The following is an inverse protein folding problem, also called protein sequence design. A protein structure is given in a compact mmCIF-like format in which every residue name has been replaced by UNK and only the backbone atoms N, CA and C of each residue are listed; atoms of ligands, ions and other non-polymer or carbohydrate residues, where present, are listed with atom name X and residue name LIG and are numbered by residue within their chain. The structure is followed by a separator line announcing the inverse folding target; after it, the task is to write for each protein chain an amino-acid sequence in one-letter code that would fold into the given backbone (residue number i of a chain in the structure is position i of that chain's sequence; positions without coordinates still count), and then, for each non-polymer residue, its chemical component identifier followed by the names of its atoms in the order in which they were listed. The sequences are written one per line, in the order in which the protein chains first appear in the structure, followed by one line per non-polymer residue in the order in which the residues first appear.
data_IF_337906658347
#
_entry.id   IF_337906658347
#
_cell.length_a   1.000
_cell.length_b   1.000
_cell.length_c   1.000
_cell.angle_alpha   90.00
_cell.angle_beta   90.00
_cell.angle_gamma   90.00
#
_symmetry.space_group_name_H-M   'P 1'
#
loop_
_entity.id
_entity.type
_entity.pdbx_description
1 polymer ?
#
# COMPACT_ATOMS: atom_id res chain seq x y z
N UNK A 1 4.76 19.03 7.73
CA UNK A 1 4.14 17.71 6.77
C UNK A 1 3.05 17.80 5.85
N UNK A 2 3.21 17.39 5.02
CA UNK A 2 2.02 17.90 4.13
C UNK A 2 1.45 16.50 2.94
N UNK A 3 0.13 15.76 3.37
CA UNK A 3 -0.64 14.70 2.91
C UNK A 3 -1.35 15.09 1.12
N UNK A 4 -1.09 14.79 0.18
CA UNK A 4 -2.08 15.00 -0.23
C UNK A 4 -1.58 13.62 -2.03
N UNK A 5 -2.06 14.17 -3.21
CA UNK A 5 -2.25 13.50 -4.34
C UNK A 5 -1.06 14.26 -4.55
N UNK A 6 -0.29 12.61 -5.51
CA UNK A 6 1.38 13.21 -6.16
C UNK A 6 0.88 14.07 -7.53
N UNK A 7 2.02 14.42 -8.13
CA UNK A 7 1.68 15.28 -9.61
C UNK A 7 2.95 15.48 -10.39
N UNK A 8 2.96 14.89 -11.81
CA UNK A 8 4.10 14.89 -12.16
C UNK A 8 5.47 15.17 -12.31
N UNK A 9 5.53 16.45 -11.17
CA UNK A 9 6.83 17.29 -10.60
C UNK A 9 7.16 16.40 -9.18
N UNK A 10 6.33 15.69 -8.75
CA UNK A 10 6.83 14.31 -7.35
C UNK A 10 7.48 13.38 -8.10
N UNK A 11 7.30 13.10 -9.53
CA UNK A 11 7.66 11.35 -9.88
C UNK A 11 9.22 11.33 -9.79
N UNK A 12 10.33 12.31 -10.17
CA UNK A 12 11.47 12.35 -10.06
C UNK A 12 12.00 11.24 -8.36
N UNK A 13 11.11 12.49 -7.74
CA UNK A 13 11.37 11.72 -6.35
C UNK A 13 10.75 10.57 -5.65
N UNK A 14 10.07 9.96 -6.03
CA UNK A 14 8.98 8.98 -5.99
C UNK A 14 10.18 7.80 -6.56
N UNK A 15 10.43 7.95 -7.43
CA UNK A 15 11.60 7.11 -8.30
C UNK A 15 12.51 6.74 -7.68
N UNK A 16 13.10 7.56 -7.19
CA UNK A 16 14.14 7.60 -6.25
C UNK A 16 14.20 7.04 -4.92
N UNK A 17 12.74 7.34 -4.08
CA UNK A 17 12.56 6.29 -2.80
C UNK A 17 12.17 5.02 -3.04
N UNK A 18 11.76 4.62 -4.28
CA UNK A 18 11.19 3.47 -4.94
C UNK A 18 12.12 2.53 -4.99
N UNK A 19 13.55 3.05 -5.47
CA UNK A 19 14.61 2.59 -5.88
C UNK A 19 15.81 2.19 -4.16
N UNK A 20 15.58 3.20 -3.46
CA UNK A 20 16.22 3.27 -2.51
C UNK A 20 16.06 2.07 -1.47
N UNK A 21 14.19 1.89 -1.88
CA UNK A 21 13.55 0.85 -0.73
C UNK A 21 12.95 -0.26 -1.64
N UNK A 22 13.67 -1.01 -2.89
CA UNK A 22 13.22 -1.72 -3.46
C UNK A 22 13.75 -3.16 -2.96
N UNK A 23 13.60 -3.86 -3.23
CA UNK A 23 13.88 -5.38 -2.42
C UNK A 23 14.93 -6.15 -3.23
N UNK A 24 15.13 -5.77 -4.58
CA UNK A 24 16.52 -6.17 -5.17
C UNK A 24 17.46 -4.99 -5.07
N UNK A 25 17.65 -3.82 -4.28
CA UNK A 25 18.53 -3.22 -4.49
C UNK A 25 18.86 -3.19 -2.40
N UNK A 26 18.58 -4.11 -1.62
CA UNK A 26 18.42 -4.05 -0.77
C UNK A 26 19.79 -5.43 -0.03
N UNK A 27 20.38 -5.71 0.57
CA UNK A 27 20.66 -6.46 1.54
C UNK A 27 19.93 -6.83 2.55
N UNK A 28 20.13 -8.70 2.39
CA UNK A 28 19.04 -9.25 3.87
C UNK A 28 19.21 -8.36 5.07
N UNK A 29 20.26 -8.21 6.21
CA UNK A 29 20.26 -7.33 6.85
C UNK A 29 19.70 -5.77 6.36
N UNK A 30 19.03 -5.22 5.19
CA UNK A 30 19.08 -4.14 5.28
C UNK A 30 16.99 -4.10 5.54
N UNK A 31 16.96 -5.06 4.53
CA UNK A 31 15.35 -5.81 4.29
C UNK A 31 14.74 -5.52 5.47
N UNK A 32 15.82 -6.59 6.53
CA UNK A 32 15.11 -6.88 7.74
C UNK A 32 14.94 -5.42 9.01
N UNK A 33 16.11 -4.45 8.63
CA UNK A 33 16.18 -3.15 9.59
C UNK A 33 15.21 -2.13 8.94
N UNK A 34 15.22 -1.81 7.86
CA UNK A 34 14.12 -0.81 7.02
C UNK A 34 13.16 -1.21 6.40
N UNK A 35 12.79 -2.62 5.95
CA UNK A 35 11.63 -2.95 5.71
C UNK A 35 11.86 -2.60 4.12
N UNK A 36 10.78 -3.19 3.14
CA UNK A 36 11.31 -3.08 1.43
C UNK A 36 9.76 -2.77 0.48
N UNK A 37 10.23 -2.25 -0.27
CA UNK A 37 9.18 -2.46 -1.63
C UNK A 37 8.93 -3.83 -2.45
N UNK A 38 8.02 -4.47 -3.06
CA UNK A 38 8.38 -5.63 -3.93
C UNK A 38 7.66 -5.16 -5.26
N UNK A 39 7.17 -4.45 -5.25
CA UNK A 39 6.41 -4.49 -6.65
C UNK A 39 7.42 -3.41 -6.98
N UNK A 40 7.99 -3.01 -8.41
CA UNK A 40 8.23 -2.28 -9.09
C UNK A 40 7.72 -1.14 -9.89
N UNK A 41 7.41 -0.11 -9.79
CA UNK A 41 6.19 0.72 -10.69
C UNK A 41 7.33 1.54 -11.67
N UNK A 42 6.93 1.25 -12.93
CA UNK A 42 7.64 2.13 -13.98
C UNK A 42 7.12 3.65 -14.08
N UNK A 43 7.68 4.44 -14.54
CA UNK A 43 7.76 6.02 -14.50
C UNK A 43 6.10 6.18 -15.76
N UNK A 44 5.92 5.14 -16.54
CA UNK A 44 4.91 5.07 -17.20
C UNK A 44 3.60 4.78 -16.17
N UNK A 45 3.99 3.41 -15.55
CA UNK A 45 2.69 3.22 -14.39
C UNK A 45 2.63 4.30 -13.74
N UNK A 46 3.43 4.67 -12.97
CA UNK A 46 3.35 6.05 -12.13
C UNK A 46 2.40 7.28 -13.01
N UNK A 47 2.57 7.65 -13.69
CA UNK A 47 2.40 8.46 -14.87
C UNK A 47 0.56 8.46 -14.96
N UNK A 48 0.60 6.96 -15.23
CA UNK A 48 -0.90 6.26 -15.71
C UNK A 48 -1.68 6.25 -13.93
N UNK A 49 -0.90 5.85 -13.05
CA UNK A 49 -1.90 6.20 -11.43
C UNK A 49 -2.41 7.45 -10.88
N UNK A 50 -1.22 7.94 -11.59
CA UNK A 50 -1.45 9.86 -10.93
C UNK A 50 -2.50 10.14 -12.15
N UNK A 51 -3.10 9.94 -13.29
CA UNK A 51 -3.90 10.17 -13.91
C UNK A 51 -5.12 9.58 -13.04
N UNK A 52 -4.80 8.38 -12.63
CA UNK A 52 -6.29 7.70 -11.57
C UNK A 52 -6.68 8.42 -10.44
N UNK A 53 -5.76 9.08 -9.85
CA UNK A 53 -5.63 9.93 -8.65
C UNK A 53 -4.96 8.85 -7.75
N UNK A 54 -4.06 7.75 -8.05
CA UNK A 54 -3.86 6.51 -7.39
C UNK A 54 -3.18 6.69 -6.05
N UNK A 55 -2.06 7.73 -7.07
CA UNK A 55 -0.81 8.22 -5.94
C UNK A 55 -0.59 9.02 -4.79
N UNK A 56 -0.57 8.77 -3.70
CA UNK A 56 -0.72 9.66 -2.36
C UNK A 56 1.06 10.28 -1.90
N UNK A 57 1.33 11.19 -1.57
CA UNK A 57 2.60 11.34 -1.05
C UNK A 57 2.46 12.45 0.41
N UNK A 58 3.34 11.89 0.85
CA UNK A 58 3.75 12.69 2.21
C UNK A 58 4.83 13.59 2.22
N UNK A 59 5.22 15.15 2.56
CA UNK A 59 6.49 16.29 1.91
C UNK A 59 6.78 17.21 3.20
N UNK A 60 7.67 17.20 3.48
CA UNK A 60 8.39 18.13 4.41
C UNK A 60 8.71 19.16 3.26
N UNK A 61 9.04 20.12 3.94
CA UNK A 61 8.81 20.93 3.30
C UNK A 61 8.97 20.87 1.53
N UNK A 62 10.55 20.74 1.06
CA UNK A 62 10.37 20.20 -0.20
C UNK A 62 11.46 18.61 -0.09
N UNK A 63 11.59 17.64 0.92
CA UNK A 63 11.72 16.65 0.96
C UNK A 63 10.37 15.73 0.74
N UNK A 64 10.44 14.38 -0.06
CA UNK A 64 9.39 13.57 -0.12
C UNK A 64 9.99 12.45 1.02
N UNK A 65 8.76 12.45 2.01
CA UNK A 65 9.29 11.74 2.98
C UNK A 65 8.27 9.93 2.64
N UNK A 66 7.07 10.15 1.98
CA UNK A 66 6.52 9.13 1.49
C UNK A 66 5.96 9.27 0.69
N UNK A 67 5.62 7.48 -0.16
CA UNK A 67 4.45 7.51 -0.90
C UNK A 67 3.41 6.44 -0.81
N UNK A 68 2.63 6.71 -1.16
CA UNK A 68 1.30 4.95 -1.18
C UNK A 68 0.87 5.18 -2.33
N UNK A 69 0.48 3.81 -2.98
CA UNK A 69 -0.33 3.83 -3.81
C UNK A 69 -1.83 3.19 -3.94
N UNK A 70 -2.57 3.58 -4.30
CA UNK A 70 -3.90 3.10 -4.46
C UNK A 70 -4.33 2.37 -5.70
N UNK A 71 -5.57 1.88 -6.02
CA UNK A 71 -6.13 1.69 -7.27
C UNK A 71 -7.07 0.79 -6.91
N UNK A 72 -8.62 0.89 -8.06
CA UNK A 72 -9.13 -0.71 -8.56
C UNK A 72 -8.57 -1.84 -9.05
N UNK A 73 -8.45 -3.03 -8.64
CA UNK A 73 -8.06 -4.47 -9.40
C UNK A 73 -7.63 -4.25 -10.88
N UNK A 74 -8.14 -3.67 -11.48
CA UNK A 74 -7.71 -3.45 -12.71
C UNK A 74 -6.21 -2.97 -12.84
N UNK A 75 -6.19 -2.27 -12.53
CA UNK A 75 -4.96 -1.09 -12.54
C UNK A 75 -3.57 -2.35 -12.13
N UNK A 76 -4.02 -3.05 -11.01
CA UNK A 76 -2.66 -4.24 -10.60
C UNK A 76 -2.85 -5.24 -11.10
N UNK A 77 -3.57 -5.74 -11.92
CA UNK A 77 -3.66 -7.19 -13.05
C UNK A 77 -1.82 -7.28 -13.94
N UNK A 78 -1.37 -6.42 -13.82
CA UNK A 78 -0.23 -6.45 -14.40
C UNK A 78 0.88 -7.06 -13.96
N UNK A 79 0.68 -7.20 -12.22
CA UNK A 79 1.39 -7.87 -11.42
C UNK A 79 1.24 -8.69 -11.35
N UNK A 80 1.70 -10.16 -12.00
CA UNK A 80 1.12 -12.06 -11.25
C UNK A 80 0.75 -11.86 -10.03
N UNK A 81 1.73 -11.01 -9.39
CA UNK A 81 1.03 -11.78 -7.63
C UNK A 81 -0.06 -11.01 -7.16
N UNK A 82 -0.64 -10.02 -7.88
CA UNK A 82 -2.05 -9.14 -7.78
C UNK A 82 -2.87 -10.42 -8.34
N UNK A 83 -2.89 -11.23 -9.75
CA UNK A 83 -3.70 -12.06 -10.61
C UNK A 83 -3.46 -13.08 -8.86
N UNK A 84 -2.57 -14.04 -8.43
CA UNK A 84 -2.71 -14.66 -7.53
C UNK A 84 -3.31 -14.53 -6.33
N UNK A 85 -3.36 -13.07 -5.79
CA UNK A 85 -4.14 -12.55 -4.77
C UNK A 85 -5.50 -12.33 -5.54
N UNK A 86 -6.09 -12.15 -6.31
CA UNK A 86 -7.12 -12.24 -6.99
C UNK A 86 -8.05 -13.82 -6.82
N UNK A 87 -7.22 -14.60 -7.11
CA UNK A 87 -7.54 -16.48 -7.14
C UNK A 87 -8.17 -16.25 -5.15
N UNK A 88 -7.22 -15.73 -4.72
CA UNK A 88 -7.58 -16.28 -3.12
C UNK A 88 -8.99 -15.36 -2.52
N UNK A 89 -9.13 -14.11 -3.48
CA UNK A 89 -10.21 -13.12 -2.58
C UNK A 89 -11.49 -14.13 -2.10
N UNK A 90 -11.99 -14.93 -3.08
CA UNK A 90 -13.37 -15.92 -2.81
C UNK A 90 -13.32 -16.40 -1.48
N UNK A 91 -11.91 -16.97 -0.92
CA UNK A 91 -11.81 -17.47 0.27
C UNK A 91 -11.35 -16.37 2.13
N UNK A 92 -11.35 -15.11 1.31
CA UNK A 92 -10.90 -14.05 2.49
C UNK A 92 -12.82 -13.56 2.82
N UNK A 93 -12.53 -13.47 3.60
CA UNK A 93 -13.81 -12.87 5.00
C UNK A 93 -13.58 -11.73 5.70
N UNK A 94 -14.49 -10.78 6.21
CA UNK A 94 -14.01 -9.61 7.05
C UNK A 94 -15.48 -9.63 7.47
N UNK A 95 -15.50 -9.74 8.97
CA UNK A 95 -16.75 -9.92 9.73
C UNK A 95 -18.28 -10.61 8.72
N UNK A 96 -17.66 -12.02 8.51
CA UNK A 96 -18.22 -12.79 7.55
C UNK A 96 -18.71 -12.30 6.40
N UNK A 97 -18.43 -11.23 5.83
CA UNK A 97 -18.59 -10.88 4.32
C UNK A 97 -17.62 -11.08 3.51
N UNK A 98 -17.64 -11.16 2.47
CA UNK A 98 -17.06 -11.76 1.11
C UNK A 98 -16.09 -9.96 0.89
N UNK A 99 -15.29 -10.65 0.77
CA UNK A 99 -13.92 -9.50 0.20
C UNK A 99 -14.06 -9.85 -1.59
N UNK A 100 -14.32 -9.06 -2.55
CA UNK A 100 -14.58 -8.99 -3.59
C UNK A 100 -13.19 -7.96 -4.47
N UNK A 101 -12.92 -7.87 -6.41
CA UNK A 101 -12.37 -6.81 -6.58
C UNK A 101 -13.64 -5.54 -7.27
N UNK A 102 -15.21 -5.89 -6.52
CA UNK A 102 -15.98 -5.46 -7.01
C UNK A 102 -16.11 -4.18 -5.57
N UNK A 103 -16.15 -4.65 -4.72
CA UNK A 103 -16.41 -3.81 -3.10
C UNK A 103 -15.26 -3.83 -2.57
N UNK A 104 -13.80 -3.67 -3.05
CA UNK A 104 -12.41 -3.59 -2.43
C UNK A 104 -11.74 -2.78 -3.40
N UNK A 105 -10.74 -2.00 -3.28
CA UNK A 105 -9.40 -1.32 -3.73
C UNK A 105 -8.06 -1.98 -3.13
N UNK A 106 -7.31 -2.18 -3.70
CA UNK A 106 -5.69 -2.07 -3.64
C UNK A 106 -4.80 -0.93 -2.66
N UNK A 107 -4.50 -1.22 -1.39
CA UNK A 107 -3.68 -0.54 -0.80
C UNK A 107 -2.14 -0.91 -0.85
N UNK A 108 -1.54 0.27 -1.22
CA UNK A 108 -0.10 -0.32 -1.24
C UNK A 108 0.18 -0.42 -2.77
N UNK A 109 1.65 -0.61 -2.85
CA UNK A 109 2.68 -0.21 -2.25
C UNK A 109 2.89 0.89 -1.23
N UNK A 110 3.25 1.10 -0.11
CA UNK A 110 3.89 1.88 1.28
C UNK A 110 5.02 2.07 1.02
N UNK A 111 5.44 3.18 0.81
CA UNK A 111 7.17 3.53 1.09
C UNK A 111 7.32 4.82 1.53
N UNK A 112 8.03 4.26 3.25
CA UNK A 112 8.26 5.66 3.88
C UNK A 112 10.16 5.65 4.07
N UNK A 113 10.46 7.32 3.89
CA UNK A 113 11.97 7.15 3.90
C UNK A 113 12.08 7.12 5.76
N UNK A 114 13.57 6.22 6.35
CA UNK A 114 13.55 6.07 7.57
C UNK A 114 13.69 7.33 8.20
N UNK A 115 14.21 8.79 7.51
CA UNK A 115 14.66 9.66 7.89
C UNK A 115 13.10 10.42 8.53
N UNK A 116 12.27 10.02 8.10
CA UNK A 116 10.76 10.27 8.56
C UNK A 116 9.95 9.97 9.31
N UNK A 117 10.43 8.24 9.44
CA UNK A 117 9.67 7.63 10.45
C UNK A 117 9.68 7.98 11.86
N UNK A 118 8.11 7.20 12.62
CA UNK A 118 7.46 7.90 13.83
C UNK A 118 7.09 8.97 13.62
N UNK A 119 6.57 9.46 12.45
CA UNK A 119 6.16 10.86 12.70
C UNK A 119 4.23 10.62 11.76
N UNK A 120 3.95 9.55 12.31
CA UNK A 120 2.60 9.07 12.02
C UNK A 120 2.06 9.08 10.45
N UNK A 121 2.73 9.45 9.90
CA UNK A 121 3.09 9.42 8.08
C UNK A 121 2.00 8.29 7.62
N UNK A 122 2.40 6.69 8.14
CA UNK A 122 1.31 6.02 8.17
C UNK A 122 0.16 6.06 7.80
N UNK A 123 -0.23 6.23 8.96
CA UNK A 123 -1.89 6.58 9.56
C UNK A 123 -2.60 7.99 8.42
N UNK A 124 -2.19 9.07 8.47
CA UNK A 124 -1.75 10.42 7.62
C UNK A 124 -2.09 9.78 5.96
N UNK A 125 -1.63 9.11 5.85
CA UNK A 125 -1.38 8.61 4.34
C UNK A 125 -2.65 7.11 3.99
N UNK A 126 -3.13 6.49 4.94
CA UNK A 126 -3.98 5.58 4.93
C UNK A 126 -5.06 6.26 5.17
N UNK A 127 -5.59 7.11 5.99
CA UNK A 127 -6.92 7.82 6.13
C UNK A 127 -7.37 9.08 5.14
N UNK A 128 -5.91 9.56 4.60
CA UNK A 128 -6.42 10.25 3.05
C UNK A 128 -7.14 9.90 2.02
N UNK A 129 -6.14 8.50 1.65
CA UNK A 129 -6.74 7.36 0.53
C UNK A 129 -8.21 6.81 1.10
N UNK A 130 -8.27 6.45 2.41
CA UNK A 130 -9.72 5.44 2.21
C UNK A 130 -10.63 6.78 2.77
N UNK A 131 -10.82 7.99 3.14
CA UNK A 131 -11.69 8.75 2.45
C UNK A 131 -11.89 8.92 1.54
N UNK A 132 -11.42 8.94 0.30
CA UNK A 132 -11.17 9.05 -1.35
C UNK A 132 -11.94 8.33 -1.77
N UNK A 133 -11.48 6.65 -1.79
CA UNK A 133 -11.62 5.71 -2.10
C UNK A 133 -12.98 4.91 -1.19
N UNK A 134 -12.75 4.78 -0.42
CA UNK A 134 -13.71 4.22 0.87
C UNK A 134 -15.31 5.06 0.70
N UNK A 135 -15.29 6.07 -0.47
CA UNK A 135 -16.97 6.38 -0.37
C UNK A 135 -17.99 5.52 -1.77
N UNK A 136 -16.50 4.73 -2.54
CA UNK A 136 -17.02 3.77 -3.80
C UNK A 136 -16.95 2.50 -3.36
N UNK A 137 -16.09 1.73 -2.51
CA UNK A 137 -15.57 0.42 -2.18
C UNK A 137 -16.45 0.04 -0.57
N UNK A 138 -16.25 -0.99 -0.11
CA UNK A 138 -16.91 -1.30 1.04
C UNK A 138 -15.23 -1.33 1.95
N UNK A 139 -14.42 -2.28 1.26
CA UNK A 139 -12.93 -2.85 1.81
C UNK A 139 -11.58 -2.21 1.10
N UNK A 140 -11.15 -2.11 2.13
CA UNK A 140 -9.67 -1.74 1.45
C UNK A 140 -8.30 -3.31 1.85
N UNK A 141 -8.10 -3.74 1.04
CA UNK A 141 -7.62 -4.87 0.96
C UNK A 141 -5.79 -4.43 0.37
N UNK A 142 -4.57 -5.25 1.09
CA UNK A 142 -3.24 -5.25 0.97
C UNK A 142 -2.69 -6.51 1.08
N UNK A 143 -1.38 -6.98 0.80
CA UNK A 143 -0.76 -8.16 0.86
C UNK A 143 0.62 -7.54 1.68
N UNK A 144 1.07 -7.72 2.19
CA UNK A 144 2.92 -8.02 3.15
C UNK A 144 3.27 -9.45 3.24
N UNK A 145 4.91 -9.33 1.79
CA UNK A 145 5.57 -10.68 2.65
C UNK A 145 5.73 -10.60 4.26
N UNK A 146 5.78 -11.69 4.41
CA UNK A 146 5.87 -12.26 6.28
C UNK A 146 7.41 -12.31 6.03
N UNK A 147 8.56 -12.01 5.34
CA UNK A 147 9.84 -11.73 5.99
C UNK A 147 9.50 -10.01 6.05
N UNK A 148 8.84 -9.59 5.77
CA UNK A 148 8.63 -7.63 5.69
C UNK A 148 8.02 -7.58 7.47
N UNK A 149 8.55 -8.07 8.03
CA UNK A 149 7.97 -7.93 10.14
C UNK A 149 7.66 -6.31 10.26
N UNK A 150 8.98 -5.71 9.74
CA UNK A 150 8.84 -4.18 10.14
C UNK A 150 7.47 -3.24 8.99
N UNK A 151 7.25 -3.62 8.18
CA UNK A 151 5.74 -3.69 6.95
C UNK A 151 4.57 -3.85 7.90
N UNK A 152 4.42 -5.16 8.21
CA UNK A 152 3.57 -6.08 9.13
C UNK A 152 3.12 -5.44 10.24
N UNK A 153 4.69 -4.94 11.05
CA UNK A 153 3.97 -4.33 12.47
C UNK A 153 3.47 -2.97 12.57
N UNK A 154 4.35 -2.28 11.65
CA UNK A 154 3.56 -0.82 11.05
C UNK A 154 2.05 -0.80 10.86
N UNK A 155 1.75 -1.76 10.30
CA UNK A 155 0.46 -1.95 9.54
C UNK A 155 -0.77 -2.19 10.56
N UNK A 156 -0.32 -3.25 11.14
CA UNK A 156 -1.00 -3.45 12.63
C UNK A 156 -1.28 -2.73 13.51
N UNK A 157 -0.48 -1.80 13.99
CA UNK A 157 -0.28 -0.51 14.73
C UNK A 157 -1.09 0.56 14.27
N UNK A 158 -0.78 0.88 13.30
CA UNK A 158 -0.55 2.02 12.71
C UNK A 158 -2.28 2.47 11.66
N UNK A 159 -2.88 1.30 11.60
CA UNK A 159 -3.71 1.41 10.48
C UNK A 159 -5.19 0.24 11.41
N UNK A 160 -6.45 0.22 10.77
CA UNK A 160 -7.25 -0.47 11.29
C UNK A 160 -7.05 -2.60 10.54
N UNK A 161 -6.22 -2.11 9.60
CA UNK A 161 -5.86 -3.76 8.82
C UNK A 161 -5.76 -4.48 9.69
N UNK A 162 -6.58 -5.94 9.18
CA UNK A 162 -6.02 -7.06 10.06
C UNK A 162 -6.09 -8.30 9.25
N UNK A 163 -5.22 -9.37 9.60
CA UNK A 163 -4.75 -10.20 8.63
C UNK A 163 -6.03 -11.27 8.63
N UNK A 164 -6.78 -11.58 7.19
CA UNK A 164 -7.83 -12.03 6.80
C UNK A 164 -7.55 -13.17 6.13
N UNK A 165 -5.95 -13.61 5.85
CA UNK A 165 -5.74 -15.01 5.15
C UNK A 165 -4.39 -14.64 4.68
N UNK A 166 -3.53 -16.02 4.15
CA UNK A 166 -2.05 -15.69 4.04
C UNK A 166 -2.87 -16.57 2.16
N UNK A 167 -1.50 -16.41 1.29
CA UNK A 167 -0.76 -16.54 0.30
C UNK A 167 0.52 -17.16 0.36
N UNK A 168 1.29 -18.19 -1.00
CA UNK A 168 2.43 -18.28 -1.63
C UNK A 168 2.30 -17.62 -2.57
N UNK A 169 3.43 -16.87 -3.30
CA UNK A 169 3.79 -16.51 -4.17
C UNK A 169 5.40 -16.23 -4.48
N UNK A 170 5.68 -17.15 -5.89
CA UNK A 170 7.29 -17.33 -5.75
C UNK A 170 8.28 -17.49 -5.00
N UNK A 171 7.92 -18.90 -3.93
CA UNK A 171 8.36 -19.30 -2.82
C UNK A 171 8.17 -18.47 -1.77
N UNK A 172 7.34 -17.37 -1.37
CA UNK A 172 7.19 -15.97 -0.83
C UNK A 172 5.58 -16.09 0.14
N UNK A 173 5.97 -16.38 1.36
CA UNK A 173 4.70 -16.61 2.22
C UNK A 173 4.36 -14.98 2.48
N UNK A 174 2.83 -14.75 2.14
CA UNK A 174 2.35 -13.20 2.36
C UNK A 174 1.20 -13.08 2.88
N UNK A 175 0.81 -12.30 4.00
CA UNK A 175 -0.32 -12.23 4.67
C UNK A 175 -1.03 -11.04 3.46
N UNK A 176 -2.52 -11.79 3.61
CA UNK A 176 -3.64 -10.39 3.12
C UNK A 176 -4.18 -9.90 4.14
N UNK A 177 -4.28 -8.66 4.07
CA UNK A 177 -5.01 -7.74 5.30
C UNK A 177 -5.91 -6.95 4.70
N UNK A 178 -6.97 -6.96 5.45
CA UNK A 178 -7.76 -5.97 4.87
C UNK A 178 -8.80 -5.63 6.52
N UNK A 179 -9.35 -4.27 5.92
CA UNK A 179 -10.33 -3.51 6.54
C UNK A 179 -11.29 -2.84 6.11
N UNK A 180 -12.63 -2.55 7.21
CA UNK A 180 -14.02 -1.85 6.26
C UNK A 180 -13.48 -0.37 6.31
N UNK A 181 -14.36 0.16 5.01
CA UNK A 181 -14.30 1.41 4.92
C UNK A 181 -15.17 2.53 5.50
N UNK A 182 -16.30 1.54 6.33
CA UNK A 182 -16.99 1.78 6.99
C UNK A 182 -16.71 2.61 8.35
N UNK A 183 -15.50 1.79 8.90
CA UNK A 183 -14.77 2.54 10.22
C UNK A 183 -14.37 4.09 10.23
N UNK A 184 -13.81 4.64 8.73
CA UNK A 184 -13.26 5.63 8.11
C UNK A 184 -14.53 6.46 7.60
N UNK A 185 -15.37 6.23 7.92
CA UNK A 185 -16.43 6.68 7.63
C UNK A 185 -17.51 8.01 8.33
N UNK A 186 -17.31 6.78 9.61
CA UNK A 186 -18.03 6.84 10.92
C UNK A 186 -17.15 8.15 11.96
N UNK A 187 -15.69 8.07 11.36
CA UNK A 187 -14.68 8.72 12.16
C UNK A 187 -15.02 10.51 11.55
N UNK A 188 -16.44 11.15 11.89
CA UNK A 188 -16.35 12.29 11.91
C UNK A 188 -16.28 13.45 12.72
#
# INVERSE_FOLDING_TARGET
MTIRQATLKDLDAILKLQEKYHVSNLTELEKQQKGFVTMRVTPEQFTQLMGNQGVFIAKEKRQLAAYALTSAWDFYRQWPIINRMEDILPTLKLNGQAITTKNSFQYGPVCIDEAFRGQDILTRLFQTISKVYGAQYDYVITFINQSNERSLRAHAKKTPLSIVGTFEFNNNQYNALACSCEFIRNKK
#
